data_IF_181217139466
#
_entry.id   IF_181217139466
#
_cell.length_a   1.000
_cell.length_b   1.000
_cell.length_c   1.000
_cell.angle_alpha   90.00
_cell.angle_beta   90.00
_cell.angle_gamma   90.00
#
_symmetry.space_group_name_H-M   'P 1'
#
loop_
_entity.id
_entity.type
_entity.pdbx_description
1 polymer ?
#
# COMPACT_ATOMS: atom_id res chain seq x y z
N UNK A 1 7.59 77.40 59.25
CA UNK A 1 8.44 76.12 58.31
C UNK A 1 8.23 75.05 59.35
N UNK A 2 7.67 75.36 60.51
CA UNK A 2 7.30 73.72 61.27
C UNK A 2 5.50 73.31 60.99
N UNK A 3 5.50 73.10 60.03
CA UNK A 3 3.99 72.16 59.33
C UNK A 3 4.71 70.71 58.93
N UNK A 4 4.34 69.92 59.78
CA UNK A 4 4.22 68.35 59.71
C UNK A 4 3.48 67.71 59.15
N UNK A 5 3.25 66.72 58.03
CA UNK A 5 2.65 66.25 57.41
C UNK A 5 1.89 64.82 58.22
N UNK A 6 0.74 65.89 58.67
CA UNK A 6 0.34 64.22 59.11
C UNK A 6 -1.50 63.69 58.40
N UNK A 7 -1.17 62.08 58.87
CA UNK A 7 -1.92 61.18 58.05
C UNK A 7 -3.05 60.62 58.94
N UNK A 8 -4.40 60.70 58.41
CA UNK A 8 -5.94 60.43 59.44
C UNK A 8 -6.35 58.92 58.25
N UNK A 9 -7.15 57.89 59.32
CA UNK A 9 -7.96 57.49 58.46
C UNK A 9 -9.31 57.44 58.81
N UNK A 10 -9.71 58.61 58.84
CA UNK A 10 -10.89 58.86 59.41
C UNK A 10 -11.61 60.69 58.65
N UNK A 11 -12.40 60.59 58.10
CA UNK A 11 -12.89 62.38 57.36
C UNK A 11 -12.79 63.44 58.19
N UNK A 12 -13.09 62.98 59.69
CA UNK A 12 -13.20 63.85 60.41
C UNK A 12 -11.71 64.59 61.38
N UNK A 13 -10.38 63.56 60.60
CA UNK A 13 -9.14 63.81 61.40
C UNK A 13 -9.04 63.50 62.37
N UNK A 14 -9.42 62.82 63.10
CA UNK A 14 -9.53 63.20 65.02
C UNK A 14 -8.59 62.22 65.46
N UNK A 15 -8.03 61.45 64.52
CA UNK A 15 -6.84 60.10 65.25
C UNK A 15 -5.60 60.35 63.74
N UNK A 16 -4.36 60.74 64.71
CA UNK A 16 -3.48 60.54 63.37
C UNK A 16 -2.72 59.18 63.52
N UNK A 17 -2.99 58.40 62.44
CA UNK A 17 -2.15 57.31 62.00
C UNK A 17 -0.71 56.63 61.96
N UNK A 18 -0.32 58.59 61.50
CA UNK A 18 1.24 58.59 61.36
C UNK A 18 1.88 60.35 60.19
N UNK A 19 2.92 60.56 60.70
CA UNK A 19 3.46 61.77 60.60
C UNK A 19 4.29 61.39 59.33
N UNK A 20 4.52 62.60 58.21
CA UNK A 20 6.03 63.16 57.36
C UNK A 20 5.44 62.45 55.95
N UNK A 21 6.27 62.61 55.35
CA UNK A 21 5.89 62.28 53.83
C UNK A 21 5.72 60.94 53.43
N UNK A 22 6.06 60.15 54.04
CA UNK A 22 5.24 58.62 53.93
C UNK A 22 5.02 58.19 54.92
N UNK A 23 4.03 57.28 55.34
CA UNK A 23 4.00 56.48 56.56
C UNK A 23 3.45 54.90 55.42
N UNK A 24 4.12 53.86 56.61
CA UNK A 24 3.68 52.58 56.34
C UNK A 24 2.50 52.24 56.81
N UNK A 25 0.95 51.27 56.56
CA UNK A 25 -0.09 51.46 57.59
C UNK A 25 -0.02 49.81 57.29
N UNK A 26 0.06 49.51 58.75
CA UNK A 26 0.08 48.13 59.06
C UNK A 26 -1.14 47.23 58.81
N UNK A 27 -1.61 46.29 58.36
CA UNK A 27 -3.08 45.59 58.19
C UNK A 27 -4.06 46.07 58.09
N UNK A 28 -4.13 46.77 56.82
CA UNK A 28 -5.79 47.01 56.43
C UNK A 28 -6.50 46.07 56.30
N UNK A 29 -7.89 46.17 56.89
CA UNK A 29 -8.66 44.70 56.95
C UNK A 29 -9.88 45.14 55.97
N UNK A 30 -10.15 46.18 55.74
CA UNK A 30 -11.23 46.50 55.19
C UNK A 30 -10.91 47.76 53.96
N UNK A 31 -11.73 48.27 53.06
CA UNK A 31 -11.43 49.63 52.36
C UNK A 31 -11.45 50.66 53.48
N UNK A 32 -10.27 51.30 53.19
CA UNK A 32 -9.66 52.60 53.99
C UNK A 32 -9.50 53.78 53.09
N UNK A 33 -10.04 54.71 53.49
CA UNK A 33 -9.44 56.13 52.33
C UNK A 33 -8.73 57.09 53.44
N UNK A 34 -7.47 56.89 53.34
CA UNK A 34 -6.36 57.85 54.00
C UNK A 34 -6.63 59.14 53.64
N UNK A 35 -6.94 60.30 54.83
CA UNK A 35 -6.73 61.50 54.41
C UNK A 35 -4.89 62.15 55.21
N UNK A 36 -4.37 63.11 54.03
CA UNK A 36 -3.31 63.71 54.89
C UNK A 36 -3.28 65.30 54.60
N UNK A 37 -2.77 65.84 55.48
CA UNK A 37 -3.01 67.70 55.19
C UNK A 37 -1.15 67.78 56.07
N UNK A 38 -1.19 69.08 55.88
CA UNK A 38 0.07 69.59 56.82
C UNK A 38 -0.36 70.75 57.49
N UNK A 39 -0.30 70.39 59.06
CA UNK A 39 -0.58 70.50 60.45
C UNK A 39 0.75 71.42 61.11
N UNK A 40 0.40 72.52 62.09
CA UNK A 40 1.46 72.97 62.78
C UNK A 40 1.61 74.22 62.40
N UNK A 41 1.76 74.53 61.03
CA UNK A 41 2.81 75.66 60.48
C UNK A 41 1.70 77.11 60.86
N UNK A 42 2.37 78.32 61.26
CA UNK A 42 2.14 79.53 62.05
C UNK A 42 0.90 79.96 60.32
N UNK A 43 0.36 79.60 59.24
CA UNK A 43 -0.34 79.93 58.61
C UNK A 43 -1.92 79.41 58.28
N UNK A 44 -1.56 78.10 59.61
CA UNK A 44 -2.83 77.17 59.75
C UNK A 44 -2.61 75.89 58.75
N UNK A 45 -3.69 75.14 58.77
CA UNK A 45 -3.46 73.65 58.03
C UNK A 45 -4.05 73.70 56.42
N UNK A 46 -2.99 72.78 55.62
CA UNK A 46 -3.40 73.12 54.23
C UNK A 46 -4.73 72.16 54.13
N UNK A 47 -5.03 72.55 52.47
CA UNK A 47 -6.11 71.14 52.36
C UNK A 47 -6.07 69.99 52.25
N UNK A 48 -6.53 68.89 52.67
CA UNK A 48 -6.49 67.98 52.86
C UNK A 48 -7.11 66.90 51.63
N UNK A 49 -5.68 65.86 51.55
CA UNK A 49 -5.74 65.37 50.47
C UNK A 49 -6.16 64.00 50.60
N UNK A 50 -6.86 63.11 49.99
CA UNK A 50 -7.15 61.53 49.84
C UNK A 50 -6.98 60.58 49.11
N UNK A 51 -6.67 59.64 49.80
CA UNK A 51 -6.15 58.26 48.79
C UNK A 51 -7.20 56.82 49.61
N UNK A 52 -7.58 56.12 48.68
CA UNK A 52 -8.31 55.06 49.71
C UNK A 52 -7.54 53.77 49.00
N UNK A 53 -7.15 52.88 50.38
CA UNK A 53 -6.68 51.72 49.96
C UNK A 53 -7.53 50.67 50.23
N UNK A 54 -7.68 49.94 49.02
CA UNK A 54 -8.81 48.82 48.93
C UNK A 54 -8.06 47.77 49.12
N UNK A 55 -8.92 46.71 49.51
CA UNK A 55 -8.60 45.42 50.44
C UNK A 55 -9.56 44.25 49.01
N UNK A 56 -8.71 43.77 48.20
CA UNK A 56 -9.00 42.91 47.52
C UNK A 56 -9.32 41.42 48.01
N UNK A 57 -10.21 41.02 47.41
CA UNK A 57 -10.78 39.59 47.65
C UNK A 57 -9.81 38.36 47.39
N UNK A 58 -10.11 37.66 48.03
CA UNK A 58 -9.03 36.58 47.91
C UNK A 58 -9.38 36.23 46.35
N UNK A 59 -8.54 35.14 46.09
CA UNK A 59 -8.58 34.45 44.80
C UNK A 59 -9.27 32.79 45.25
N UNK A 60 -10.23 32.64 43.77
CA UNK A 60 -10.50 30.90 44.62
C UNK A 60 -10.07 30.18 43.55
N UNK A 61 -9.54 28.94 43.73
CA UNK A 61 -8.74 27.94 42.63
C UNK A 61 -10.16 27.56 41.65
N UNK A 62 -9.80 27.42 40.49
CA UNK A 62 -10.05 27.18 39.51
C UNK A 62 -10.75 25.86 39.65
N UNK A 63 -11.40 25.41 39.12
CA UNK A 63 -11.90 23.66 39.26
C UNK A 63 -11.49 22.59 38.18
N UNK A 64 -11.38 23.15 37.34
CA UNK A 64 -10.86 22.27 36.47
C UNK A 64 -10.74 23.41 34.76
N UNK A 65 -10.62 22.30 33.71
CA UNK A 65 -9.89 23.13 32.56
C UNK A 65 -10.63 22.97 31.37
N UNK A 66 -11.77 22.87 30.80
CA UNK A 66 -12.45 22.44 29.19
C UNK A 66 -11.60 23.19 28.46
N UNK A 67 -12.00 22.35 27.30
CA UNK A 67 -11.01 22.67 25.76
C UNK A 67 -11.87 22.28 24.70
N UNK A 68 -12.02 22.81 23.22
CA UNK A 68 -12.44 22.77 22.36
C UNK A 68 -12.40 21.70 21.67
N UNK A 69 -10.86 21.20 21.39
CA UNK A 69 -10.41 19.60 21.03
C UNK A 69 -9.18 19.15 22.27
N UNK A 70 -9.65 18.07 22.60
CA UNK A 70 -8.62 16.90 23.33
C UNK A 70 -7.27 16.73 22.67
N UNK A 71 -7.28 16.40 21.36
CA UNK A 71 -6.68 16.19 20.54
C UNK A 71 -6.74 17.04 18.80
N UNK A 72 -5.06 17.12 18.72
CA UNK A 72 -5.16 18.17 17.87
C UNK A 72 -3.36 17.54 17.15
N UNK A 73 -3.82 18.25 16.10
CA UNK A 73 -2.67 17.97 15.01
C UNK A 73 -1.32 18.99 14.97
N UNK A 74 0.27 18.80 14.94
CA UNK A 74 0.75 19.36 15.52
C UNK A 74 0.84 20.66 14.51
N UNK A 75 1.05 21.95 15.62
CA UNK A 75 0.22 23.36 14.51
C UNK A 75 -0.90 23.90 14.65
N UNK A 76 -1.82 22.95 14.91
CA UNK A 76 -3.47 23.31 14.83
C UNK A 76 -3.42 24.21 16.12
N UNK A 77 -5.02 24.98 16.55
CA UNK A 77 -5.20 25.55 17.69
C UNK A 77 -6.47 24.57 18.09
N UNK A 78 -6.32 24.68 19.80
CA UNK A 78 -7.53 24.67 20.43
C UNK A 78 -7.71 25.52 21.22
N UNK A 79 -8.45 26.46 22.02
CA UNK A 79 -8.92 26.99 23.30
C UNK A 79 -9.14 25.95 24.37
N UNK A 80 -8.63 26.63 25.42
CA UNK A 80 -8.22 26.77 26.81
C UNK A 80 -9.17 27.04 27.43
N UNK A 81 -10.10 26.85 28.42
CA UNK A 81 -11.15 27.57 29.07
C UNK A 81 -11.28 27.35 30.80
N UNK A 82 -11.17 28.28 31.37
CA UNK A 82 -10.90 27.72 32.96
C UNK A 82 -12.16 27.74 33.46
N UNK A 83 -12.43 26.11 34.44
CA UNK A 83 -13.78 25.96 34.59
C UNK A 83 -13.77 26.14 36.62
N UNK A 84 -15.17 27.49 37.13
CA UNK A 84 -15.03 27.61 38.80
C UNK A 84 -14.16 28.82 38.49
N UNK A 85 -13.91 28.88 39.92
CA UNK A 85 -12.96 29.62 40.54
C UNK A 85 -13.49 30.98 40.41
N UNK A 86 -12.77 32.47 41.31
CA UNK A 86 -12.84 33.70 40.92
C UNK A 86 -11.64 34.35 41.00
N UNK A 87 -11.21 35.74 40.61
CA UNK A 87 -9.89 36.41 40.52
C UNK A 87 -10.42 37.04 41.66
N UNK A 88 -9.85 37.51 42.87
CA UNK A 88 -9.71 38.87 43.22
C UNK A 88 -9.33 39.98 42.74
N UNK A 89 -9.69 41.02 42.94
CA UNK A 89 -9.14 42.16 42.51
C UNK A 89 -7.63 42.63 42.25
N UNK A 90 -7.56 43.05 40.96
CA UNK A 90 -5.87 43.05 40.49
C UNK A 90 -5.20 41.69 39.89
N UNK A 91 -5.93 40.50 40.47
CA UNK A 91 -5.52 39.32 40.00
C UNK A 91 -5.71 38.61 38.72
N UNK A 92 -5.36 37.86 38.20
CA UNK A 92 -4.86 37.33 37.00
C UNK A 92 -5.15 35.86 36.89
N UNK A 93 -5.83 35.16 35.99
CA UNK A 93 -5.44 33.75 35.21
C UNK A 93 -4.18 33.62 34.92
N UNK A 94 -3.30 32.72 35.69
CA UNK A 94 -1.86 32.44 34.98
C UNK A 94 -1.71 31.32 34.61
N UNK A 95 -1.40 30.58 33.26
CA UNK A 95 -1.24 29.89 32.46
C UNK A 95 0.40 29.66 32.27
N UNK A 96 0.59 28.20 32.50
CA UNK A 96 1.92 27.70 32.66
C UNK A 96 2.01 26.34 31.15
N UNK A 97 2.99 25.96 30.98
CA UNK A 97 3.24 24.25 30.36
C UNK A 97 4.40 23.74 30.88
N UNK A 98 4.67 24.15 32.47
CA UNK A 98 5.33 23.52 33.53
C UNK A 98 5.28 23.99 34.36
N UNK A 99 4.99 22.80 35.64
CA UNK A 99 4.18 22.58 36.76
C UNK A 99 4.57 23.55 37.62
N UNK A 100 3.60 24.95 37.90
CA UNK A 100 4.19 26.43 38.42
C UNK A 100 4.38 25.79 40.15
N UNK A 101 4.07 24.06 40.40
CA UNK A 101 4.50 24.15 42.01
C UNK A 101 6.03 23.37 42.25
N UNK A 102 6.50 23.03 41.33
CA UNK A 102 7.58 22.35 41.18
C UNK A 102 9.21 23.31 41.02
N UNK A 103 8.72 24.49 39.82
CA UNK A 103 9.78 25.59 40.07
C UNK A 103 9.14 26.78 39.18
N UNK A 104 9.44 27.72 39.27
CA UNK A 104 8.44 28.96 39.06
C UNK A 104 9.16 29.33 37.67
N UNK A 105 8.29 28.17 36.87
CA UNK A 105 8.41 28.70 34.97
C UNK A 105 7.97 30.16 34.91
N UNK A 106 8.44 30.77 34.07
CA UNK A 106 7.44 31.83 33.38
C UNK A 106 6.12 31.52 32.68
N UNK A 107 5.17 32.12 33.12
CA UNK A 107 3.70 32.17 32.46
C UNK A 107 3.62 32.19 30.55
N UNK A 108 3.08 31.32 30.10
CA UNK A 108 2.78 31.34 29.42
C UNK A 108 1.46 32.27 28.68
N UNK A 109 0.85 32.06 29.52
CA UNK A 109 0.13 33.61 29.08
C UNK A 109 -0.78 33.90 30.53
N UNK A 110 -1.42 34.93 30.52
CA UNK A 110 -1.98 36.02 31.47
C UNK A 110 -3.44 36.22 31.05
N UNK A 111 -4.13 36.71 31.75
CA UNK A 111 -5.70 36.98 31.46
C UNK A 111 -6.42 37.28 32.84
N UNK A 112 -6.63 38.77 33.03
CA UNK A 112 -7.22 39.49 34.58
C UNK A 112 -8.72 39.61 34.20
N UNK A 113 -9.77 39.32 32.73
CA UNK A 113 -10.54 39.27 32.69
C UNK A 113 -11.31 37.92 31.50
N UNK A 114 -10.45 37.30 31.02
CA UNK A 114 -11.20 36.14 30.74
C UNK A 114 -10.54 34.97 31.27
N UNK A 115 -10.75 33.83 30.88
CA UNK A 115 -11.19 32.35 31.36
C UNK A 115 -10.75 31.78 30.43
N UNK A 116 -10.51 31.93 29.21
CA UNK A 116 -10.06 31.75 28.01
C UNK A 116 -8.69 32.20 27.78
N UNK A 117 -7.83 30.84 27.53
CA UNK A 117 -6.23 30.88 27.00
C UNK A 117 -6.86 30.64 25.10
N UNK A 118 -6.77 31.37 24.24
CA UNK A 118 -7.28 30.58 22.89
C UNK A 118 -6.36 30.60 22.13
N UNK A 119 -6.02 29.85 21.30
CA UNK A 119 -5.43 29.57 20.14
C UNK A 119 -4.08 28.72 20.64
N UNK A 120 -3.94 28.36 21.50
CA UNK A 120 -3.25 27.28 21.73
C UNK A 120 -2.89 26.29 21.10
N UNK A 121 -1.80 26.15 20.43
CA UNK A 121 -1.24 25.35 19.08
C UNK A 121 0.09 24.34 19.48
N UNK A 122 0.23 23.61 20.26
CA UNK A 122 1.38 22.84 21.27
C UNK A 122 2.38 21.68 19.78
N UNK A 123 3.45 21.88 19.80
CA UNK A 123 4.02 21.28 18.58
C UNK A 123 4.18 19.46 18.70
N UNK A 124 4.14 19.67 20.67
CA UNK A 124 4.25 18.41 20.94
C UNK A 124 3.01 17.79 22.42
N UNK A 125 2.72 16.86 22.75
CA UNK A 125 1.96 16.67 23.43
C UNK A 125 2.11 17.68 25.10
N UNK A 126 1.38 18.64 25.24
CA UNK A 126 1.65 19.16 26.77
C UNK A 126 0.71 19.73 27.32
N UNK A 127 1.07 19.03 28.41
CA UNK A 127 0.21 19.53 29.93
C UNK A 127 0.27 20.86 30.44
N UNK A 128 -0.76 21.55 30.14
CA UNK A 128 -0.98 23.46 30.11
C UNK A 128 -1.47 22.99 32.25
N UNK A 129 -1.12 23.73 32.95
CA UNK A 129 -1.47 24.22 34.13
C UNK A 129 -1.86 25.56 34.59
N UNK A 130 -3.11 26.00 34.69
CA UNK A 130 -3.72 27.16 35.64
C UNK A 130 -4.06 27.62 37.04
N UNK A 131 -3.82 28.76 37.72
CA UNK A 131 -3.90 29.19 39.30
C UNK A 131 -4.51 30.72 38.80
N UNK A 132 -5.19 30.85 39.70
CA UNK A 132 -5.08 32.66 40.00
C UNK A 132 -4.00 32.88 40.98
N UNK A 133 -3.50 33.89 40.39
CA UNK A 133 -2.57 34.51 41.23
C UNK A 133 -2.59 36.63 40.68
N UNK A 134 -2.00 37.11 42.40
CA UNK A 134 -2.57 38.52 42.33
C UNK A 134 -2.53 38.75 44.40
N UNK A 135 -3.00 39.45 45.34
CA UNK A 135 -2.49 39.38 46.40
C UNK A 135 -2.47 37.53 46.89
N UNK A 136 -2.87 36.84 46.58
CA UNK A 136 -3.02 35.40 47.13
C UNK A 136 -2.56 34.53 45.46
N UNK A 137 -2.20 33.24 45.88
CA UNK A 137 -1.84 32.20 44.86
C UNK A 137 -2.78 31.13 45.35
N UNK A 138 -3.38 30.58 44.35
CA UNK A 138 -4.18 29.19 44.55
C UNK A 138 -3.48 27.79 43.97
N UNK A 139 -4.41 27.31 44.27
CA UNK A 139 -3.31 25.31 43.55
C UNK A 139 -3.90 25.64 42.46
N UNK A 140 -3.04 24.99 41.59
CA UNK A 140 -3.20 25.06 39.87
C UNK A 140 -4.20 23.67 39.72
N UNK A 141 -4.49 24.24 38.73
CA UNK A 141 -5.39 22.82 37.89
C UNK A 141 -4.68 22.43 36.54
N UNK A 142 -4.55 21.28 36.09
CA UNK A 142 -3.86 21.12 34.62
C UNK A 142 -4.84 20.02 34.02
N UNK A 143 -4.33 20.50 32.76
CA UNK A 143 -4.95 19.46 31.72
C UNK A 143 -3.85 19.32 30.24
N UNK A 144 -4.69 18.13 29.88
CA UNK A 144 -3.40 18.10 28.55
C UNK A 144 -4.19 17.68 27.25
N UNK A 145 -3.11 18.82 26.12
CA UNK A 145 -3.48 18.20 24.96
C UNK A 145 -2.86 17.65 24.39
N UNK A 146 -2.95 16.19 23.74
CA UNK A 146 -2.39 15.18 23.03
C UNK A 146 -2.34 15.40 21.77
N UNK A 147 -1.20 16.08 21.13
CA UNK A 147 -0.42 16.16 20.07
C UNK A 147 -0.63 14.50 18.78
N UNK A 148 -1.30 14.77 17.84
CA UNK A 148 -1.72 13.35 17.25
C UNK A 148 -0.72 13.81 15.94
N UNK A 149 0.35 12.31 15.61
CA UNK A 149 1.52 12.45 14.44
C UNK A 149 0.50 12.31 13.17
N UNK A 150 0.64 13.38 11.78
CA UNK A 150 0.06 12.72 10.77
C UNK A 150 0.32 11.09 10.43
N UNK A 151 -0.38 10.67 9.10
CA UNK A 151 -0.44 9.65 8.33
C UNK A 151 0.92 9.96 7.48
N UNK A 152 1.60 8.53 7.49
CA UNK A 152 3.36 8.86 6.80
C UNK A 152 2.50 7.92 5.01
N UNK A 153 3.05 8.11 4.12
CA UNK A 153 2.55 7.41 2.82
C UNK A 153 3.48 6.40 2.57
N UNK A 154 2.64 5.26 2.32
CA UNK A 154 3.18 3.61 2.23
C UNK A 154 4.12 4.13 1.14
N UNK A 155 5.30 3.48 1.09
CA UNK A 155 6.60 3.86 0.24
C UNK A 155 6.40 3.02 -0.99
N UNK A 156 5.32 1.80 -0.81
CA UNK A 156 4.87 1.26 -2.31
C UNK A 156 3.66 -0.46 -1.89
N UNK A 157 3.69 -1.54 -2.66
CA UNK A 157 2.83 -1.96 -2.40
C UNK A 157 3.50 -3.41 -3.46
N UNK A 158 3.32 -4.74 -2.73
CA UNK A 158 3.81 -5.86 -2.85
C UNK A 158 2.55 -6.78 -2.90
N UNK A 159 2.96 -7.58 -4.10
CA UNK A 159 1.39 -8.82 -3.98
C UNK A 159 2.30 -10.14 -3.88
N UNK A 160 1.65 -11.13 -3.76
CA UNK A 160 1.95 -12.42 -4.06
C UNK A 160 2.15 -13.06 -5.21
N UNK A 161 1.53 -12.34 -6.01
CA UNK A 161 1.84 -12.52 -7.54
C UNK A 161 1.23 -11.53 -8.59
N UNK A 162 2.21 -11.22 -9.44
CA UNK A 162 1.45 -10.32 -10.21
C UNK A 162 1.14 -10.44 -11.83
N UNK A 163 1.35 -11.76 -11.78
CA UNK A 163 0.77 -12.11 -13.28
C UNK A 163 -0.46 -13.27 -12.68
N UNK A 164 -1.09 -13.15 -12.50
CA UNK A 164 -2.77 -14.45 -12.68
C UNK A 164 -3.32 -15.34 -13.92
N UNK A 165 -3.70 -16.35 -13.77
CA UNK A 165 -4.78 -16.95 -14.66
C UNK A 165 -5.67 -16.81 -14.26
N UNK A 166 -6.80 -16.08 -15.07
CA UNK A 166 -8.36 -16.08 -14.55
C UNK A 166 -8.86 -16.92 -13.79
N UNK A 167 -9.52 -16.18 -12.50
CA UNK A 167 -9.84 -17.25 -11.71
C UNK A 167 -9.13 -17.11 -10.25
N UNK A 168 -7.70 -16.49 -10.74
CA UNK A 168 -6.38 -16.94 -9.83
C UNK A 168 -6.75 -15.52 -9.08
N UNK A 169 -6.43 -15.53 -7.56
CA UNK A 169 -6.08 -14.01 -6.53
C UNK A 169 -4.64 -14.13 -6.01
N UNK A 170 -4.68 -12.82 -5.68
CA UNK A 170 -3.52 -12.31 -4.92
C UNK A 170 -3.73 -11.82 -3.89
N UNK A 171 -2.69 -12.09 -2.83
CA UNK A 171 -2.85 -10.75 -1.78
C UNK A 171 -1.87 -9.60 -1.76
N UNK A 172 -2.30 -8.46 -2.03
CA UNK A 172 -1.83 -7.16 -1.94
C UNK A 172 -0.94 -6.83 -0.31
N UNK A 173 0.34 -6.11 -0.09
CA UNK A 173 0.67 -5.81 1.32
C UNK A 173 1.07 -4.51 0.87
N UNK A 174 0.75 -3.76 2.14
CA UNK A 174 1.46 -2.45 2.13
C UNK A 174 2.79 -2.28 2.84
N UNK A 175 3.69 -1.63 1.95
CA UNK A 175 4.92 -1.53 1.65
C UNK A 175 4.90 -0.06 3.05
N UNK A 176 5.84 -0.30 3.87
CA UNK A 176 6.41 1.03 4.70
C UNK A 176 5.21 1.61 5.21
N UNK A 177 5.40 3.20 5.27
CA UNK A 177 4.01 4.33 6.02
C UNK A 177 3.86 3.99 7.71
N UNK A 178 3.14 4.86 7.64
CA UNK A 178 1.98 4.62 9.27
C UNK A 178 0.84 5.63 8.89
N UNK A 179 0.08 4.83 9.84
CA UNK A 179 -1.38 5.87 9.96
C UNK A 179 -1.22 6.90 11.36
N UNK A 180 -1.58 7.71 10.88
CA UNK A 180 -1.68 8.95 12.27
C UNK A 180 -3.29 8.64 12.61
N UNK A 181 -3.56 9.04 13.85
CA UNK A 181 -4.99 8.74 15.10
C UNK A 181 -6.19 8.98 13.90
N UNK A 182 -6.94 8.19 14.03
CA UNK A 182 -8.12 8.24 13.27
C UNK A 182 -8.09 8.33 11.71
N UNK A 183 -6.72 7.88 10.95
CA UNK A 183 -6.99 7.45 9.60
C UNK A 183 -6.59 6.46 9.25
N UNK A 184 -7.09 6.13 8.28
CA UNK A 184 -7.17 4.47 7.47
C UNK A 184 -6.37 4.31 6.11
N UNK A 185 -5.89 3.15 6.05
CA UNK A 185 -5.40 2.98 4.94
C UNK A 185 -6.47 2.61 3.38
N UNK A 186 -7.21 3.35 2.42
CA UNK A 186 -8.28 2.76 1.87
C UNK A 186 -7.52 2.90 0.36
N UNK A 187 -7.98 1.38 0.18
CA UNK A 187 -7.90 0.69 -1.19
C UNK A 187 -8.74 1.34 -2.32
N UNK A 188 -8.19 1.36 -3.74
CA UNK A 188 -9.11 1.70 -4.91
C UNK A 188 -8.70 0.87 -6.05
N UNK A 189 -9.55 1.22 -6.66
CA UNK A 189 -9.31 0.21 -8.21
C UNK A 189 -9.50 0.89 -9.41
N UNK A 190 -8.56 0.77 -10.31
CA UNK A 190 -8.59 1.85 -12.01
C UNK A 190 -7.80 2.97 -11.17
N UNK A 191 -7.86 3.86 -10.51
CA UNK A 191 -7.31 5.30 -10.26
C UNK A 191 -7.32 5.79 -8.36
N UNK A 192 -6.10 6.12 -8.13
CA UNK A 192 -6.14 7.06 -6.63
C UNK A 192 -7.29 8.21 -6.42
N UNK A 193 -8.62 8.03 -5.82
CA UNK A 193 -9.39 8.34 -5.24
C UNK A 193 -10.32 8.35 -6.08
N UNK A 194 -10.14 7.77 -7.25
CA UNK A 194 -11.28 7.66 -8.04
C UNK A 194 -12.05 6.64 -7.51
N UNK A 195 -13.79 6.88 -7.99
CA UNK A 195 -14.78 5.96 -7.82
C UNK A 195 -15.06 5.73 -5.89
N UNK A 196 -15.19 4.73 -6.36
CA UNK A 196 -15.52 3.88 -4.71
C UNK A 196 -14.77 3.28 -4.23
N UNK A 197 -14.24 3.24 -2.85
CA UNK A 197 -13.11 2.61 -2.35
C UNK A 197 -13.36 1.29 -2.26
N UNK A 198 -12.89 0.37 -3.00
CA UNK A 198 -12.88 -1.25 -2.59
C UNK A 198 -12.65 -1.87 -0.99
N UNK A 199 -11.78 -1.02 0.00
CA UNK A 199 -11.62 -1.63 0.97
C UNK A 199 -11.23 -0.26 1.84
N UNK A 200 -11.48 -0.07 3.24
CA UNK A 200 -10.69 0.82 4.33
C UNK A 200 -10.57 0.15 5.45
N UNK A 201 -9.53 0.73 5.83
CA UNK A 201 -9.13 -0.10 7.73
C UNK A 201 -7.70 0.35 7.93
N UNK A 202 -7.46 -0.37 9.07
CA UNK A 202 -5.99 -0.83 9.45
C UNK A 202 -5.37 -1.80 8.81
N UNK A 203 -5.79 -2.48 8.45
CA UNK A 203 -5.17 -3.84 7.75
C UNK A 203 -4.05 -3.67 6.31
N UNK A 204 -3.29 -4.29 6.55
CA UNK A 204 -1.89 -4.05 5.44
C UNK A 204 -2.10 -4.63 4.68
N UNK A 205 -3.04 -5.91 4.58
CA UNK A 205 -2.90 -6.61 3.37
C UNK A 205 -4.76 -6.40 3.09
N UNK A 206 -4.58 -6.96 1.58
CA UNK A 206 -6.01 -6.88 0.73
C UNK A 206 -5.92 -7.84 -0.26
N UNK A 207 -6.97 -8.92 -0.17
CA UNK A 207 -6.68 -9.92 -1.27
C UNK A 207 -7.76 -9.76 -2.07
N UNK A 208 -7.67 -9.70 -3.20
CA UNK A 208 -8.06 -9.40 -4.71
C UNK A 208 -7.94 -10.48 -5.78
N UNK A 209 -8.94 -10.46 -6.62
CA UNK A 209 -9.22 -11.66 -7.31
C UNK A 209 -9.73 -10.49 -8.65
N UNK A 210 -9.08 -10.48 -9.67
CA UNK A 210 -8.93 -9.15 -10.86
C UNK A 210 -10.09 -10.26 -11.95
N UNK A 211 -11.14 -9.81 -12.65
CA UNK A 211 -11.12 -10.73 -14.00
C UNK A 211 -10.41 -10.23 -14.94
N UNK A 212 -10.00 -8.66 -15.22
CA UNK A 212 -9.15 -8.34 -15.83
C UNK A 212 -7.78 -7.56 -15.59
N UNK A 213 -7.07 -7.45 -16.57
CA UNK A 213 -5.47 -6.53 -16.32
C UNK A 213 -5.93 -5.24 -14.77
N UNK A 214 -5.54 -5.20 -13.89
CA UNK A 214 -6.29 -4.39 -13.09
C UNK A 214 -5.02 -3.55 -11.91
N UNK A 215 -4.72 -2.00 -12.15
CA UNK A 215 -4.09 -1.65 -11.18
C UNK A 215 -5.23 -1.22 -9.84
N UNK A 216 -3.85 -1.50 -8.94
CA UNK A 216 -4.94 -0.67 -7.68
C UNK A 216 -4.19 0.13 -6.85
N UNK A 217 -4.64 1.12 -5.78
CA UNK A 217 -4.18 2.11 -5.59
C UNK A 217 -4.23 2.27 -4.06
N UNK A 218 -3.35 2.38 -3.10
CA UNK A 218 -3.96 2.55 -1.68
C UNK A 218 -2.97 4.15 -1.25
N UNK A 219 -3.75 4.52 -0.20
CA UNK A 219 -3.09 5.86 0.56
C UNK A 219 -3.61 5.99 1.92
N UNK A 220 -3.35 6.35 2.85
CA UNK A 220 -3.95 7.16 4.18
C UNK A 220 -4.75 7.85 4.17
N UNK A 221 -5.71 8.23 4.62
CA UNK A 221 -6.58 8.96 4.58
C UNK A 221 -7.24 9.62 5.95
N UNK A 222 -8.16 10.32 6.18
CA UNK A 222 -8.55 11.02 7.24
C UNK A 222 -7.20 11.12 8.37
N UNK A 223 -7.20 11.53 9.53
CA UNK A 223 -6.16 12.33 10.62
C UNK A 223 -5.91 13.52 10.13
N UNK A 224 -4.37 13.68 10.62
CA UNK A 224 -3.61 14.95 10.94
C UNK A 224 -3.58 16.01 9.45
N UNK A 225 -3.31 14.81 8.77
CA UNK A 225 -3.34 15.39 7.05
C UNK A 225 -3.92 15.29 6.10
N UNK A 226 -4.99 14.98 6.57
CA UNK A 226 -5.78 14.14 5.12
C UNK A 226 -5.23 12.96 4.44
N UNK A 227 -5.53 13.43 3.15
CA UNK A 227 -5.00 11.99 2.60
C UNK A 227 -3.55 12.48 2.05
N UNK A 228 -3.05 11.31 2.14
CA UNK A 228 -1.31 10.83 1.67
C UNK A 228 -1.38 11.00 0.20
N UNK A 229 -0.20 10.69 -0.63
CA UNK A 229 0.26 10.49 -1.93
C UNK A 229 -0.02 8.92 -2.19
N UNK A 230 -0.91 8.40 -3.07
CA UNK A 230 -1.13 6.93 -3.44
C UNK A 230 0.20 6.40 -4.00
N UNK A 231 0.41 5.20 -3.37
CA UNK A 231 1.48 4.14 -4.34
C UNK A 231 0.51 3.27 -5.25
N UNK A 232 0.70 2.90 -6.04
CA UNK A 232 0.00 1.52 -6.61
C UNK A 232 0.40 0.32 -7.44
N UNK A 233 0.27 -1.30 -7.67
CA UNK A 233 0.29 -1.90 -7.99
C UNK A 233 -0.23 -2.17 -9.26
N UNK A 234 -0.28 -2.92 -10.15
CA UNK A 234 -1.06 -3.78 -11.44
C UNK A 234 -1.00 -5.28 -11.20
N UNK A 235 -2.20 -5.54 -11.26
CA UNK A 235 -2.09 -6.99 -11.38
C UNK A 235 -2.59 -7.17 -12.84
N UNK A 236 -1.48 -8.25 -13.57
CA UNK A 236 -2.11 -8.65 -14.90
C UNK A 236 -2.63 -9.99 -15.01
N UNK A 237 -3.30 -10.35 -15.86
CA UNK A 237 -4.29 -11.50 -16.21
C UNK A 237 -4.02 -11.92 -17.46
N UNK A 238 -3.52 -13.51 -17.70
CA UNK A 238 -2.86 -14.09 -18.37
C UNK A 238 -3.88 -14.81 -19.13
N UNK A 239 -3.72 -14.78 -20.43
CA UNK A 239 -5.19 -15.95 -20.86
C UNK A 239 -4.52 -16.79 -21.41
N UNK A 240 -5.71 -17.79 -20.72
CA UNK A 240 -5.06 -19.43 -20.88
C UNK A 240 -5.36 -19.49 -22.32
N UNK A 241 -4.03 -20.70 -22.97
CA UNK A 241 -4.69 -21.33 -24.19
C UNK A 241 -5.19 -22.14 -24.44
N UNK A 242 -5.50 -22.57 -25.76
CA UNK A 242 -6.75 -23.23 -25.78
C UNK A 242 -6.27 -24.78 -26.47
N UNK A 243 -6.82 -25.65 -26.07
CA UNK A 243 -6.45 -27.34 -27.00
C UNK A 243 -6.21 -27.01 -28.32
N UNK A 244 -5.33 -27.52 -28.81
CA UNK A 244 -4.80 -28.31 -30.30
C UNK A 244 -5.87 -28.75 -30.46
N UNK A 245 -6.70 -28.86 -31.77
CA UNK A 245 -8.01 -29.52 -31.98
C UNK A 245 -7.62 -30.91 -33.06
N UNK A 246 -6.06 -30.87 -33.94
CA UNK A 246 -5.61 -32.01 -34.33
C UNK A 246 -3.99 -31.86 -35.07
N UNK A 247 -3.34 -32.90 -35.43
CA UNK A 247 -2.00 -32.29 -36.19
C UNK A 247 -1.83 -32.56 -37.36
N UNK A 248 -1.81 -31.85 -38.32
CA UNK A 248 -1.83 -32.12 -39.67
C UNK A 248 -0.61 -32.82 -40.03
N UNK A 249 -0.88 -33.53 -41.27
CA UNK A 249 0.80 -34.12 -41.98
C UNK A 249 -0.05 -34.22 -43.68
N UNK A 250 1.20 -34.07 -44.22
CA UNK A 250 0.90 -33.96 -45.74
C UNK A 250 1.27 -36.09 -45.88
N UNK A 251 2.24 -35.85 -45.12
CA UNK A 251 2.26 -37.89 -45.51
C UNK A 251 2.57 -38.50 -43.69
N UNK A 252 2.40 -39.46 -43.71
CA UNK A 252 1.84 -40.37 -42.54
C UNK A 252 2.36 -41.66 -42.51
N UNK A 253 3.04 -41.67 -43.78
CA UNK A 253 3.58 -43.13 -43.97
C UNK A 253 4.74 -42.40 -44.71
N UNK A 254 6.22 -43.02 -44.20
CA UNK A 254 7.33 -42.52 -44.89
C UNK A 254 8.34 -43.80 -44.89
N UNK A 255 9.32 -43.96 -45.75
CA UNK A 255 10.03 -44.85 -45.91
C UNK A 255 11.37 -44.04 -44.99
N UNK A 256 12.50 -45.74 -44.64
CA UNK A 256 13.57 -44.98 -44.05
C UNK A 256 14.24 -43.98 -44.23
N UNK A 257 14.79 -42.65 -43.23
CA UNK A 257 15.26 -41.44 -43.69
C UNK A 257 14.49 -40.83 -44.28
N UNK A 258 13.25 -40.47 -44.60
CA UNK A 258 12.64 -39.60 -45.12
C UNK A 258 11.74 -38.75 -43.92
N UNK A 259 11.77 -37.47 -44.16
CA UNK A 259 10.95 -36.63 -43.29
C UNK A 259 9.72 -36.35 -43.54
N UNK A 260 9.12 -35.69 -42.58
CA UNK A 260 7.64 -35.01 -42.79
C UNK A 260 7.47 -33.46 -41.83
N UNK A 261 6.46 -32.89 -42.13
CA UNK A 261 6.15 -31.73 -41.28
C UNK A 261 5.01 -31.92 -40.57
N UNK A 262 5.09 -31.71 -39.18
CA UNK A 262 3.75 -31.54 -38.67
C UNK A 262 3.11 -30.61 -38.04
N UNK A 263 1.80 -30.22 -38.59
CA UNK A 263 1.22 -28.87 -38.08
C UNK A 263 0.66 -28.92 -37.31
N UNK A 264 0.37 -28.07 -36.11
CA UNK A 264 -1.01 -27.84 -35.39
C UNK A 264 -2.07 -27.14 -35.98
N UNK A 265 -3.05 -27.62 -36.03
CA UNK A 265 -4.38 -27.07 -36.34
C UNK A 265 -5.55 -27.31 -35.03
N UNK A 266 -6.00 -26.01 -35.33
CA UNK A 266 -6.89 -25.35 -34.44
C UNK A 266 -6.23 -24.71 -33.05
N UNK A 267 -6.98 -24.48 -31.95
CA UNK A 267 -6.51 -24.00 -30.73
C UNK A 267 -5.67 -22.67 -31.06
N UNK A 268 -5.89 -21.98 -29.62
CA UNK A 268 -4.77 -20.40 -29.44
C UNK A 268 -3.82 -20.57 -28.68
N UNK A 269 -2.70 -19.93 -28.33
CA UNK A 269 -1.91 -19.89 -27.48
C UNK A 269 -2.57 -18.25 -27.05
N UNK A 270 -2.31 -19.26 -25.47
CA UNK A 270 -2.49 -17.67 -24.60
C UNK A 270 -0.87 -16.84 -24.61
N UNK A 271 -0.84 -16.35 -22.91
CA UNK A 271 -0.23 -15.30 -22.69
C UNK A 271 1.25 -15.92 -22.65
N UNK A 272 2.62 -15.50 -23.62
CA UNK A 272 3.84 -16.05 -23.58
C UNK A 272 3.63 -17.55 -23.70
N UNK A 273 2.47 -18.49 -24.46
CA UNK A 273 2.70 -19.36 -24.53
C UNK A 273 3.41 -20.19 -25.65
N UNK A 274 3.73 -21.30 -26.15
CA UNK A 274 4.20 -21.80 -27.40
C UNK A 274 3.30 -23.21 -27.48
N UNK A 275 3.69 -23.70 -28.75
CA UNK A 275 3.33 -25.07 -29.20
C UNK A 275 4.65 -25.97 -28.76
N UNK A 276 4.34 -27.34 -27.69
CA UNK A 276 5.51 -28.16 -27.79
C UNK A 276 5.57 -29.26 -28.24
N UNK A 277 6.30 -29.74 -28.98
CA UNK A 277 5.87 -31.51 -29.38
C UNK A 277 6.92 -32.49 -28.88
N UNK A 278 6.30 -33.28 -28.57
CA UNK A 278 7.03 -34.69 -28.08
C UNK A 278 6.66 -35.80 -28.72
N UNK A 279 7.47 -37.17 -28.38
CA UNK A 279 7.49 -38.29 -29.15
C UNK A 279 6.85 -39.55 -28.01
N UNK A 280 6.23 -40.19 -28.10
CA UNK A 280 5.97 -41.49 -27.30
C UNK A 280 5.02 -41.48 -26.54
N UNK A 281 4.69 -39.91 -25.95
CA UNK A 281 3.58 -39.33 -24.88
C UNK A 281 3.36 -38.59 -24.71
N UNK A 282 2.24 -37.81 -24.24
CA UNK A 282 2.18 -35.75 -23.91
C UNK A 282 3.43 -35.60 -23.16
N UNK A 283 3.82 -34.92 -23.06
CA UNK A 283 5.40 -34.20 -21.83
C UNK A 283 5.85 -35.77 -21.90
N UNK A 284 6.18 -36.49 -23.05
CA UNK A 284 7.30 -37.44 -23.61
C UNK A 284 8.62 -36.74 -23.52
N UNK A 285 9.48 -37.52 -24.45
CA UNK A 285 10.39 -37.16 -25.31
C UNK A 285 10.27 -35.79 -26.10
N UNK A 286 10.83 -34.55 -25.87
CA UNK A 286 10.82 -33.36 -26.69
C UNK A 286 11.47 -33.49 -27.92
N UNK A 287 10.77 -32.81 -28.72
CA UNK A 287 11.20 -33.09 -30.58
C UNK A 287 10.94 -31.28 -31.06
N UNK A 288 10.71 -30.53 -30.52
CA UNK A 288 10.27 -28.71 -30.51
C UNK A 288 9.63 -28.20 -30.44
N UNK A 289 9.66 -26.70 -31.04
CA UNK A 289 8.34 -26.02 -30.19
C UNK A 289 7.82 -25.57 -31.85
N UNK A 290 7.02 -24.78 -31.55
CA UNK A 290 6.41 -23.90 -32.89
C UNK A 290 5.05 -24.39 -33.50
N UNK A 291 4.31 -23.71 -34.29
CA UNK A 291 2.95 -24.44 -34.95
C UNK A 291 3.16 -25.25 -36.15
N UNK A 292 4.65 -25.56 -36.38
CA UNK A 292 5.33 -26.69 -37.13
C UNK A 292 6.64 -27.27 -36.49
N UNK A 293 6.67 -29.06 -36.98
CA UNK A 293 8.19 -29.72 -36.18
C UNK A 293 8.37 -30.14 -37.71
N UNK A 294 9.53 -30.39 -38.09
CA UNK A 294 10.01 -31.29 -39.23
C UNK A 294 10.57 -32.40 -38.27
N UNK A 295 10.33 -33.71 -38.97
CA UNK A 295 10.70 -35.00 -38.20
C UNK A 295 11.16 -35.40 -39.20
N UNK A 296 12.35 -36.92 -38.62
CA UNK A 296 12.86 -37.93 -39.80
C UNK A 296 12.75 -38.90 -38.56
N UNK A 297 12.16 -39.73 -38.73
CA UNK A 297 11.91 -41.14 -37.93
C UNK A 297 12.79 -42.14 -38.30
N UNK A 298 13.24 -42.65 -37.49
CA UNK A 298 14.00 -44.51 -37.60
C UNK A 298 12.57 -45.41 -38.07
N UNK A 299 12.00 -45.09 -37.06
CA UNK A 299 11.02 -46.25 -36.87
C UNK A 299 9.70 -45.37 -36.29
N UNK A 300 8.42 -46.27 -36.85
CA UNK A 300 7.37 -45.74 -36.31
C UNK A 300 7.32 -45.44 -35.22
N UNK A 301 5.95 -44.06 -34.36
CA UNK A 301 6.32 -43.58 -33.26
C UNK A 301 5.00 -42.60 -33.60
N UNK A 302 4.45 -42.37 -32.05
CA UNK A 302 3.36 -41.49 -32.25
C UNK A 302 4.41 -40.24 -31.87
N UNK A 303 3.59 -39.23 -32.23
CA UNK A 303 3.75 -37.80 -31.95
C UNK A 303 2.70 -36.85 -31.44
N UNK A 304 2.80 -36.29 -30.46
CA UNK A 304 1.68 -35.23 -29.64
C UNK A 304 2.38 -33.89 -29.85
N UNK A 305 1.22 -33.16 -29.46
CA UNK A 305 1.53 -31.49 -29.33
C UNK A 305 0.51 -30.81 -28.48
N UNK A 306 1.01 -30.02 -27.56
CA UNK A 306 -0.22 -28.90 -26.90
C UNK A 306 1.13 -27.71 -26.10
N UNK A 307 0.24 -27.03 -26.13
CA UNK A 307 0.48 -25.70 -25.86
C UNK A 307 1.21 -25.77 -24.10
N UNK A 308 2.60 -25.21 -23.83
CA UNK A 308 2.69 -24.87 -22.95
C UNK A 308 2.89 -23.20 -22.72
N UNK A 309 2.54 -22.86 -21.20
CA UNK A 309 2.33 -21.28 -20.93
C UNK A 309 2.37 -21.11 -19.47
N UNK A 310 2.52 -19.87 -19.08
CA UNK A 310 1.98 -19.35 -18.12
C UNK A 310 0.74 -19.99 -17.19
N UNK A 311 -0.37 -20.14 -17.81
CA UNK A 311 -1.63 -20.84 -17.09
C UNK A 311 -1.68 -22.32 -17.53
N UNK A 312 -0.93 -22.73 -17.47
CA UNK A 312 -0.43 -24.31 -17.80
C UNK A 312 -0.75 -25.08 -18.92
N UNK A 313 0.01 -26.22 -19.15
CA UNK A 313 -0.18 -26.88 -20.51
C UNK A 313 -1.81 -27.45 -20.92
N UNK A 314 -2.08 -27.23 -22.25
CA UNK A 314 -3.09 -27.74 -22.83
C UNK A 314 -3.30 -29.37 -22.38
N UNK A 315 -4.15 -29.65 -22.72
CA UNK A 315 -4.15 -31.59 -23.11
C UNK A 315 -3.52 -31.65 -24.51
N UNK A 316 -3.01 -32.46 -25.01
CA UNK A 316 -2.56 -33.26 -26.18
C UNK A 316 -3.57 -33.68 -27.09
N UNK A 317 -2.87 -33.42 -28.20
CA UNK A 317 -3.50 -34.14 -29.44
C UNK A 317 -2.33 -34.79 -30.23
N UNK A 318 -2.70 -36.20 -30.99
CA UNK A 318 -1.59 -37.34 -30.99
C UNK A 318 -1.46 -37.20 -32.20
N UNK A 319 -0.63 -37.90 -32.95
CA UNK A 319 -0.37 -38.18 -34.59
C UNK A 319 0.39 -39.84 -34.71
N UNK A 320 0.00 -40.32 -35.07
CA UNK A 320 0.77 -41.57 -35.67
C UNK A 320 1.76 -41.42 -37.20
N UNK A 321 2.86 -41.76 -37.12
CA UNK A 321 3.74 -41.45 -38.33
C UNK A 321 4.73 -42.95 -38.36
N UNK A 322 3.84 -43.47 -39.47
CA UNK A 322 4.82 -44.96 -39.61
C UNK A 322 5.97 -44.67 -40.51
N UNK A 323 7.12 -45.67 -40.20
CA UNK A 323 7.99 -45.80 -40.89
C UNK A 323 8.03 -47.27 -41.76
N UNK A 324 7.90 -47.46 -43.00
CA UNK A 324 7.88 -48.65 -43.87
C UNK A 324 9.00 -49.67 -44.08
N UNK A 325 9.03 -50.55 -43.73
CA UNK A 325 10.07 -51.60 -44.21
C UNK A 325 10.79 -51.30 -45.86
N UNK A 326 11.85 -50.46 -46.13
CA UNK A 326 11.77 -50.13 -47.52
C UNK A 326 11.96 -51.70 -48.40
N UNK A 327 11.93 -51.96 -49.23
CA UNK A 327 12.64 -53.18 -50.42
C UNK A 327 13.78 -53.47 -50.14
N UNK A 328 14.87 -54.54 -49.75
CA UNK A 328 16.10 -54.96 -49.94
C UNK A 328 16.45 -55.22 -51.12
N UNK A 329 17.20 -54.83 -51.64
CA UNK A 329 17.68 -55.21 -52.99
C UNK A 329 17.49 -57.01 -53.35
N UNK A 330 17.52 -57.47 -54.41
CA UNK A 330 17.85 -59.00 -54.50
C UNK A 330 19.45 -59.49 -54.13
N UNK A 331 19.25 -60.86 -53.68
CA UNK A 331 21.10 -60.64 -53.33
C UNK A 331 20.93 -61.85 -54.77
N UNK A 332 20.09 -62.61 -55.40
CA UNK A 332 20.10 -63.03 -56.78
C UNK A 332 19.33 -63.04 -57.59
N UNK A 333 18.97 -63.47 -58.99
CA UNK A 333 17.96 -64.11 -59.72
C UNK A 333 18.50 -65.53 -60.38
N UNK A 334 17.20 -65.86 -60.35
CA UNK A 334 17.57 -67.72 -60.77
C UNK A 334 16.71 -67.72 -61.74
N UNK A 335 16.90 -68.60 -62.49
CA UNK A 335 15.83 -69.14 -63.95
C UNK A 335 15.82 -70.50 -63.75
N UNK A 336 14.52 -71.26 -63.70
CA UNK A 336 14.26 -72.43 -63.49
C UNK A 336 14.56 -73.50 -64.39
N UNK A 337 14.77 -73.04 -65.83
CA UNK A 337 15.80 -73.54 -67.45
C UNK A 337 16.58 -72.63 -67.94
N UNK A 338 17.67 -72.52 -68.01
CA UNK A 338 18.49 -71.67 -68.57
C UNK A 338 18.66 -71.70 -70.54
N UNK A 339 18.16 -72.82 -70.93
CA UNK A 339 18.30 -73.51 -72.32
C UNK A 339 17.06 -73.87 -72.29
N UNK A 340 15.98 -73.13 -73.76
CA UNK A 340 15.08 -73.42 -73.71
C UNK A 340 14.99 -73.11 -75.30
N UNK A 341 13.88 -73.80 -76.06
CA UNK A 341 13.61 -73.99 -77.47
C UNK A 341 12.67 -72.95 -77.70
N UNK A 342 12.79 -72.52 -78.61
CA UNK A 342 11.99 -71.04 -79.63
C UNK A 342 10.35 -71.57 -79.28
N UNK A 343 9.93 -70.67 -78.33
CA UNK A 343 9.02 -70.66 -77.94
C UNK A 343 7.91 -71.68 -76.33
N UNK A 344 9.12 -71.89 -75.63
CA UNK A 344 9.19 -72.43 -74.79
C UNK A 344 9.28 -71.39 -73.39
N UNK A 345 8.72 -71.60 -71.80
CA UNK A 345 8.53 -70.85 -70.75
C UNK A 345 9.53 -70.88 -69.84
N UNK A 346 10.24 -70.35 -69.39
CA UNK A 346 11.15 -70.32 -68.07
C UNK A 346 10.76 -69.25 -67.03
N UNK A 347 10.81 -69.88 -65.90
CA UNK A 347 10.37 -69.13 -64.65
C UNK A 347 11.84 -68.56 -64.02
N UNK A 348 11.62 -67.28 -63.91
CA UNK A 348 12.61 -66.27 -63.14
C UNK A 348 12.16 -65.87 -61.59
N UNK A 349 13.31 -66.10 -61.08
CA UNK A 349 12.56 -66.26 -59.46
C UNK A 349 13.86 -65.47 -58.80
N UNK A 350 13.38 -64.03 -57.53
CA UNK A 350 14.24 -63.57 -56.81
C UNK A 350 14.75 -64.55 -55.68
N UNK A 351 15.86 -64.35 -55.24
CA UNK A 351 16.03 -64.77 -53.67
C UNK A 351 16.99 -63.89 -53.20
N UNK A 352 16.64 -63.68 -51.39
CA UNK A 352 17.70 -62.78 -50.90
C UNK A 352 17.05 -61.61 -50.54
N UNK A 353 15.88 -61.55 -50.84
CA UNK A 353 15.10 -59.87 -50.61
C UNK A 353 14.53 -60.03 -49.70
N UNK A 354 13.52 -58.80 -48.90
CA UNK A 354 12.63 -58.50 -48.46
C UNK A 354 11.62 -57.66 -49.44
N UNK A 355 10.30 -58.46 -49.55
CA UNK A 355 9.16 -57.15 -50.10
C UNK A 355 8.44 -56.91 -48.84
N UNK A 356 7.79 -55.14 -49.03
CA UNK A 356 7.18 -54.98 -48.62
C UNK A 356 5.99 -54.96 -49.25
N UNK A 357 4.58 -55.54 -48.56
CA UNK A 357 3.18 -56.51 -49.64
C UNK A 357 2.61 -55.16 -50.19
N UNK A 358 3.45 -53.86 -50.57
CA UNK A 358 2.69 -52.53 -51.40
C UNK A 358 3.64 -52.49 -52.32
N UNK A 359 4.69 -53.37 -52.77
CA UNK A 359 5.80 -53.39 -53.69
C UNK A 359 5.73 -54.78 -54.29
N UNK A 360 6.02 -54.86 -55.85
CA UNK A 360 6.08 -56.19 -56.62
C UNK A 360 7.27 -55.79 -57.05
N UNK A 361 7.95 -57.15 -57.18
CA UNK A 361 9.16 -57.59 -58.20
C UNK A 361 8.61 -57.07 -59.58
N UNK A 362 9.53 -56.28 -60.51
CA UNK A 362 9.46 -55.88 -61.88
C UNK A 362 10.70 -56.40 -62.32
N UNK A 363 9.94 -57.11 -63.21
CA UNK A 363 11.04 -57.66 -64.74
C UNK A 363 11.38 -56.73 -65.40
N UNK A 364 12.77 -56.84 -65.87
CA UNK A 364 13.09 -55.28 -67.44
C UNK A 364 13.97 -56.65 -68.25
N UNK A 365 13.62 -56.27 -69.90
CA UNK A 365 14.79 -57.50 -70.67
C UNK A 365 15.71 -55.96 -71.06
N UNK A 366 16.62 -56.38 -71.56
CA UNK A 366 17.63 -55.41 -72.46
C UNK A 366 18.44 -55.09 -70.60
N UNK A 367 17.63 -53.62 -70.71
CA UNK A 367 18.55 -52.80 -68.97
C UNK A 367 17.59 -52.89 -68.24
N UNK A 368 17.98 -52.46 -67.11
CA UNK A 368 17.02 -52.31 -65.99
C UNK A 368 16.64 -50.71 -66.10
N UNK A 369 14.86 -50.72 -66.25
CA UNK A 369 13.83 -49.86 -66.49
C UNK A 369 13.48 -49.59 -67.43
N UNK A 370 14.11 -50.58 -68.51
CA UNK A 370 13.98 -50.27 -70.24
C UNK A 370 12.53 -50.97 -70.43
N UNK A 371 12.32 -52.12 -70.58
CA UNK A 371 11.24 -52.73 -71.29
C UNK A 371 10.45 -53.67 -69.49
N UNK A 372 9.45 -53.60 -69.53
CA UNK A 372 9.11 -54.55 -68.48
C UNK A 372 8.91 -56.03 -69.05
N UNK A 373 9.51 -56.84 -68.79
CA UNK A 373 9.00 -58.08 -68.74
C UNK A 373 8.28 -58.70 -68.25
N UNK A 374 8.37 -58.44 -66.95
CA UNK A 374 6.62 -59.54 -65.93
C UNK A 374 6.77 -58.51 -64.52
N UNK A 375 5.58 -58.85 -63.92
CA UNK A 375 5.25 -58.55 -62.74
C UNK A 375 5.30 -59.74 -61.58
N UNK A 376 5.53 -59.64 -60.67
CA UNK A 376 5.50 -61.03 -59.84
C UNK A 376 5.91 -60.88 -58.20
#
# INVERSE_FOLDING_TARGET
TDANWEWYDDPSLAVIVGTGNSITVPSVSANTTFYVRAEGGVCGNSNTAEEEVIISSPNTAPTGVSFTSPDVCAGDATDLTVEGGSLGAGANWTWYDTDPTISSPPAVFNSTTTVLYSGVSPATTTTYYVRAEGCDTTTAVQTTITVIAPSVAASGISATQTSLCTGDGSTLEIQGGTLGAGAAWVWYEGGCGAGSSISSGTALTLDVNPTATTSYYVRAEGGCNGNTECVNITISIDIPSTDPVAIASANTVLCPGESTVLNVSGGTLGTGAVWEWYQGSCGGIYVGQGSSVSITPSSSATYFVRAEGACGPTNCVSIEVSVGVGASDPDSASVSINNICPGDTTQLSVAGAVLNPEYVWVWYTGACGAVTAGIG
#
